data_IF_004657383341
#
_entry.id   IF_004657383341
#
_cell.length_a   1.000
_cell.length_b   1.000
_cell.length_c   1.000
_cell.angle_alpha   90.00
_cell.angle_beta   90.00
_cell.angle_gamma   90.00
#
_symmetry.space_group_name_H-M   'P 1'
#
loop_
_entity.id
_entity.type
_entity.pdbx_description
1 polymer ?
#
# COMPACT_ATOMS: atom_id res chain seq x y z
N UNK A 1 36.36 3.42 -2.60
CA UNK A 1 36.93 2.33 -3.29
C UNK A 1 35.60 1.41 -3.64
N UNK A 2 34.94 1.65 -4.76
CA UNK A 2 33.73 0.76 -5.25
C UNK A 2 34.11 -0.53 -5.65
N UNK A 3 33.93 -1.40 -4.85
CA UNK A 3 34.26 -2.78 -5.00
C UNK A 3 33.29 -3.59 -6.15
N UNK A 4 34.05 -3.30 -7.05
CA UNK A 4 33.33 -4.65 -8.76
C UNK A 4 33.77 -5.81 -8.45
N UNK A 5 32.59 -6.25 -8.44
CA UNK A 5 32.94 -8.19 -8.17
C UNK A 5 32.31 -8.74 -9.60
N UNK A 6 33.16 -9.33 -10.17
CA UNK A 6 32.93 -10.42 -11.45
C UNK A 6 31.76 -11.63 -11.13
N UNK A 7 30.45 -11.80 -11.17
CA UNK A 7 29.91 -12.77 -10.79
C UNK A 7 29.68 -13.66 -12.20
N UNK A 8 28.96 -14.89 -12.31
CA UNK A 8 28.12 -15.29 -13.21
C UNK A 8 26.60 -15.05 -13.46
N UNK A 9 26.51 -14.94 -14.96
CA UNK A 9 25.14 -14.51 -15.34
C UNK A 9 24.08 -15.59 -14.27
N UNK A 10 24.48 -16.50 -14.59
CA UNK A 10 23.40 -17.67 -14.07
C UNK A 10 23.43 -17.48 -12.49
N UNK A 11 24.00 -17.13 -11.77
CA UNK A 11 24.16 -17.08 -10.52
C UNK A 11 23.67 -15.75 -9.92
N UNK A 12 23.76 -14.70 -10.75
CA UNK A 12 23.47 -13.32 -10.57
C UNK A 12 22.07 -12.82 -10.58
N UNK A 13 21.59 -12.00 -9.32
CA UNK A 13 20.28 -11.91 -8.85
C UNK A 13 19.74 -10.76 -9.52
N UNK A 14 18.17 -10.75 -10.14
CA UNK A 14 17.51 -9.81 -10.41
C UNK A 14 17.82 -8.40 -10.59
N UNK A 15 18.12 -7.34 -9.37
CA UNK A 15 18.75 -6.34 -9.73
C UNK A 15 20.39 -6.17 -9.82
N UNK A 16 21.23 -7.10 -9.99
CA UNK A 16 22.56 -7.07 -10.94
C UNK A 16 22.21 -7.44 -12.21
N UNK A 17 21.63 -8.27 -12.55
CA UNK A 17 21.07 -8.10 -14.00
C UNK A 17 20.49 -6.88 -14.85
N UNK A 18 19.78 -5.97 -13.70
CA UNK A 18 19.07 -5.09 -14.16
C UNK A 18 20.41 -3.78 -14.37
N UNK A 19 20.70 -3.77 -12.97
CA UNK A 19 21.69 -2.67 -13.06
C UNK A 19 22.44 -2.85 -14.14
N UNK A 20 22.83 -3.88 -14.70
CA UNK A 20 24.33 -4.59 -16.07
C UNK A 20 23.40 -4.24 -17.25
N UNK A 21 22.57 -4.71 -17.38
CA UNK A 21 21.12 -4.10 -18.34
C UNK A 21 21.39 -2.89 -18.75
N UNK A 22 20.95 -1.79 -17.81
CA UNK A 22 20.67 -0.84 -18.35
C UNK A 22 21.74 0.48 -17.85
N UNK A 23 22.93 0.26 -17.03
CA UNK A 23 23.93 1.39 -16.64
C UNK A 23 25.25 0.56 -17.61
N UNK A 24 25.49 -0.64 -18.10
CA UNK A 24 26.60 -0.62 -18.72
C UNK A 24 25.95 -0.80 -20.15
N UNK A 25 25.31 -2.12 -20.72
CA UNK A 25 24.42 -2.30 -21.71
C UNK A 25 23.45 -1.41 -22.35
N UNK A 26 22.85 -0.28 -21.36
CA UNK A 26 22.25 0.49 -21.95
C UNK A 26 20.87 -0.02 -22.27
N UNK A 27 20.24 -1.17 -22.19
CA UNK A 27 19.13 -2.04 -23.01
C UNK A 27 18.22 -1.15 -21.75
N UNK A 28 16.99 -0.74 -22.50
CA UNK A 28 15.90 0.01 -21.59
C UNK A 28 15.06 -1.49 -21.61
N UNK A 29 14.66 -1.91 -20.37
CA UNK A 29 14.04 -2.28 -19.35
C UNK A 29 12.35 -2.03 -19.04
N UNK A 30 11.77 -0.92 -19.47
CA UNK A 30 10.96 -0.66 -18.95
C UNK A 30 10.37 -0.76 -17.35
N UNK A 31 9.22 0.25 -17.10
CA UNK A 31 8.70 0.70 -15.64
C UNK A 31 8.91 -1.01 -15.11
N UNK A 32 8.31 -2.28 -15.35
CA UNK A 32 8.22 -3.01 -14.59
C UNK A 32 9.47 -3.58 -13.76
N UNK A 33 8.92 -3.72 -12.22
CA UNK A 33 9.75 -3.96 -11.15
C UNK A 33 10.28 -5.54 -11.24
N UNK A 34 9.32 -6.24 -11.74
CA UNK A 34 9.46 -7.98 -11.87
C UNK A 34 9.29 -8.82 -12.66
N UNK A 35 10.46 -8.39 -13.79
CA UNK A 35 10.65 -8.55 -14.97
C UNK A 35 11.63 -10.06 -14.24
N UNK A 36 11.06 -11.52 -15.10
CA UNK A 36 11.82 -12.38 -14.87
C UNK A 36 12.91 -12.54 -15.06
N UNK A 37 13.98 -13.37 -14.29
CA UNK A 37 15.35 -13.26 -14.89
C UNK A 37 15.62 -13.61 -16.00
N UNK A 38 15.17 -15.11 -16.77
CA UNK A 38 14.82 -15.47 -18.13
C UNK A 38 15.18 -14.47 -18.53
N UNK A 39 14.03 -13.61 -18.85
CA UNK A 39 13.61 -12.34 -19.51
C UNK A 39 14.51 -11.50 -19.57
N UNK A 40 15.47 -10.91 -18.59
CA UNK A 40 16.37 -10.47 -18.48
C UNK A 40 17.70 -10.80 -19.26
N UNK A 41 18.19 -11.99 -19.22
CA UNK A 41 19.36 -12.56 -19.83
C UNK A 41 19.08 -12.59 -20.66
N UNK A 42 17.84 -12.75 -21.68
CA UNK A 42 17.69 -13.02 -23.41
C UNK A 42 17.87 -11.67 -23.33
N UNK A 43 17.56 -10.25 -22.75
CA UNK A 43 17.88 -8.61 -23.49
C UNK A 43 19.36 -8.93 -23.71
N UNK A 44 19.96 -9.47 -22.50
CA UNK A 44 21.60 -9.08 -22.51
C UNK A 44 22.37 -9.65 -23.43
N UNK A 45 21.92 -10.81 -23.80
CA UNK A 45 22.08 -11.76 -24.80
C UNK A 45 21.92 -11.38 -26.16
N UNK A 46 20.75 -10.41 -25.94
CA UNK A 46 20.69 -9.78 -27.58
C UNK A 46 21.13 -8.50 -27.56
N UNK A 47 21.75 -7.81 -26.30
CA UNK A 47 22.42 -6.71 -26.67
C UNK A 47 23.99 -7.40 -27.39
N UNK A 48 24.26 -8.17 -27.64
CA UNK A 48 25.58 -8.85 -27.92
C UNK A 48 26.25 -9.47 -26.63
N UNK A 49 25.87 -9.08 -25.79
CA UNK A 49 26.72 -9.67 -24.56
C UNK A 49 27.18 -11.50 -24.11
N UNK A 50 28.32 -11.73 -24.96
CA UNK A 50 28.26 -13.40 -24.92
C UNK A 50 28.82 -14.08 -24.14
N UNK A 51 29.64 -13.06 -23.01
CA UNK A 51 30.30 -13.30 -21.86
C UNK A 51 29.30 -13.93 -20.44
N UNK A 52 29.60 -15.38 -20.02
CA UNK A 52 29.15 -15.91 -18.79
C UNK A 52 29.02 -15.05 -17.54
N UNK A 53 30.10 -13.82 -17.75
CA UNK A 53 30.45 -13.28 -16.51
C UNK A 53 29.93 -11.56 -16.85
N UNK A 54 29.39 -10.71 -15.63
CA UNK A 54 28.89 -9.78 -15.25
C UNK A 54 30.01 -9.31 -14.04
N UNK A 55 30.49 -7.82 -14.61
CA UNK A 55 30.92 -7.28 -13.27
C UNK A 55 30.08 -6.19 -13.28
N UNK A 56 29.52 -6.20 -11.35
CA UNK A 56 28.35 -5.67 -11.07
C UNK A 56 29.38 -4.61 -9.82
N UNK A 57 28.75 -3.50 -9.27
CA UNK A 57 29.58 -3.19 -7.95
C UNK A 57 28.83 -3.75 -6.87
N UNK A 58 29.81 -4.27 -5.83
CA UNK A 58 29.12 -4.89 -4.80
C UNK A 58 28.33 -4.37 -4.18
N UNK A 59 27.63 -3.16 -4.29
CA UNK A 59 26.91 -2.43 -3.14
C UNK A 59 24.91 -3.16 -4.43
N UNK A 60 25.34 -4.01 -5.31
CA UNK A 60 24.14 -4.06 -6.51
C UNK A 60 24.29 -5.81 -5.45
N UNK A 61 22.60 -6.22 -4.78
CA UNK A 61 22.80 -7.68 -4.99
C UNK A 61 23.78 -8.29 -3.45
N UNK A 62 24.16 -7.59 -2.83
CA UNK A 62 23.93 -7.67 -1.26
C UNK A 62 22.91 -8.22 -0.83
N UNK A 63 22.65 -9.58 -0.50
CA UNK A 63 21.39 -9.72 0.32
C UNK A 63 21.10 -8.88 1.71
N UNK A 64 20.30 -7.70 1.91
CA UNK A 64 20.40 -6.71 3.12
C UNK A 64 20.29 -8.04 4.47
N UNK A 65 21.66 -8.62 4.91
CA UNK A 65 21.77 -8.82 5.97
C UNK A 65 20.71 -7.71 6.93
N UNK A 66 19.82 -8.22 7.25
CA UNK A 66 19.05 -7.71 8.73
C UNK A 66 20.07 -6.52 8.80
N UNK A 67 19.80 -5.09 8.16
CA UNK A 67 20.24 -4.04 8.32
C UNK A 67 19.09 -3.61 10.15
N UNK A 68 19.96 -3.84 11.18
CA UNK A 68 19.71 -3.20 11.96
C UNK A 68 18.38 -1.41 11.88
N UNK A 69 17.46 -1.34 12.73
CA UNK A 69 16.31 -0.31 12.35
C UNK A 69 17.12 1.15 12.70
N UNK A 70 17.67 1.81 12.37
CA UNK A 70 18.34 3.39 11.99
C UNK A 70 17.36 4.38 11.29
N UNK A 71 16.52 4.53 12.97
CA UNK A 71 15.67 5.65 12.20
C UNK A 71 13.99 6.01 12.50
N UNK A 72 13.78 6.04 13.83
CA UNK A 72 12.09 6.54 13.76
C UNK A 72 12.11 7.82 12.79
N UNK A 73 11.13 7.03 12.23
CA UNK A 73 9.99 7.70 11.35
C UNK A 73 8.87 6.80 12.35
N UNK A 74 7.66 7.36 12.83
CA UNK A 74 6.86 6.03 13.23
C UNK A 74 6.08 5.69 12.07
N UNK A 75 6.57 5.75 11.07
CA UNK A 75 5.58 4.55 10.09
C UNK A 75 5.14 3.11 10.76
N UNK A 76 4.31 2.90 11.78
CA UNK A 76 3.75 1.91 12.16
C UNK A 76 3.47 1.61 11.08
N UNK A 77 4.30 0.57 11.13
CA UNK A 77 4.80 -0.84 10.09
C UNK A 77 3.94 -2.24 10.79
N UNK A 78 2.47 -1.61 10.80
CA UNK A 78 1.48 -2.42 11.22
C UNK A 78 1.27 -3.44 10.10
N UNK A 79 1.69 -4.54 10.97
CA UNK A 79 1.70 -6.25 10.01
C UNK A 79 1.02 -6.20 8.95
N UNK A 80 0.49 -6.24 8.12
CA UNK A 80 -0.61 -6.29 7.18
C UNK A 80 -1.76 -7.19 7.25
N UNK A 81 -1.48 -8.41 8.34
CA UNK A 81 -2.54 -9.42 8.56
C UNK A 81 -2.66 -8.79 10.19
N UNK A 82 -2.38 -7.91 10.92
CA UNK A 82 -3.34 -7.69 11.83
C UNK A 82 -4.26 -7.16 12.20
N UNK A 83 -4.66 -6.39 11.12
CA UNK A 83 -5.75 -5.71 10.95
C UNK A 83 -6.83 -6.89 11.02
N UNK A 84 -6.57 -7.73 10.92
CA UNK A 84 -8.17 -8.87 10.24
C UNK A 84 -8.08 -9.86 11.75
N UNK A 85 -6.97 -10.43 12.29
CA UNK A 85 -6.86 -10.56 13.63
C UNK A 85 -6.81 -9.46 14.69
N UNK A 86 -7.03 -8.61 14.92
CA UNK A 86 -7.29 -7.78 15.54
C UNK A 86 -8.91 -7.54 16.50
N UNK A 87 -9.13 -7.09 17.63
CA UNK A 87 -10.50 -6.75 17.95
C UNK A 87 -11.69 -5.93 16.89
N UNK A 88 -12.65 -7.04 16.89
CA UNK A 88 -13.50 -6.53 16.19
C UNK A 88 -14.71 -6.01 16.53
N UNK A 89 -15.80 -4.98 16.54
CA UNK A 89 -16.94 -4.51 16.47
C UNK A 89 -17.74 -4.33 15.43
N UNK A 90 -19.82 -4.46 16.44
CA UNK A 90 -20.13 -4.52 15.40
C UNK A 90 -20.94 -3.27 14.83
N UNK A 91 -21.04 -3.14 14.13
CA UNK A 91 -21.69 -1.67 13.63
C UNK A 91 -23.04 -1.99 12.90
N UNK A 92 -23.51 -0.74 12.70
CA UNK A 92 -25.00 -1.00 11.96
C UNK A 92 -24.50 0.70 10.91
N UNK A 93 -24.44 0.77 10.10
CA UNK A 93 -24.41 2.27 9.01
C UNK A 93 -26.44 2.41 9.05
N UNK A 94 -26.13 3.67 9.25
CA UNK A 94 -27.62 3.94 8.90
C UNK A 94 -27.72 4.35 7.00
N UNK A 95 -29.43 3.87 6.80
CA UNK A 95 -29.55 4.07 4.83
C UNK A 95 -29.44 5.76 5.36
N UNK A 96 -29.13 6.37 3.92
CA UNK A 96 -28.84 8.21 3.76
C UNK A 96 -30.12 7.87 2.44
N UNK A 97 -31.01 9.43 2.90
CA UNK A 97 -31.77 9.66 2.08
C UNK A 97 -31.38 10.30 0.43
N UNK A 98 -30.10 10.98 0.58
CA UNK A 98 -29.45 10.62 -0.56
C UNK A 98 -29.65 9.53 -1.68
N UNK A 99 -29.61 9.69 -3.19
CA UNK A 99 -29.48 9.01 -3.96
C UNK A 99 -27.85 8.22 -3.71
N UNK A 100 -28.56 6.76 -3.92
CA UNK A 100 -27.13 5.98 -3.44
C UNK A 100 -27.22 5.44 -2.51
N UNK A 101 -27.75 6.06 -1.33
CA UNK A 101 -28.16 5.82 -0.08
C UNK A 101 -27.88 5.06 0.42
N UNK A 102 -28.21 3.71 -0.21
CA UNK A 102 -28.80 2.20 0.26
C UNK A 102 -27.14 1.30 -0.33
N UNK A 103 -26.49 1.88 -1.10
CA UNK A 103 -25.10 1.23 -1.27
C UNK A 103 -24.20 1.02 -0.26
N UNK A 104 -23.49 -0.50 -0.52
CA UNK A 104 -22.11 -0.44 0.45
C UNK A 104 -21.23 0.64 0.59
N UNK A 105 -21.16 0.96 1.44
CA UNK A 105 -19.56 2.18 2.15
C UNK A 105 -18.21 1.44 1.85
N UNK A 106 -17.67 1.87 1.21
CA UNK A 106 -16.44 1.62 0.81
C UNK A 106 -14.87 2.16 1.75
N UNK A 107 -14.68 1.23 2.59
CA UNK A 107 -13.50 2.04 3.46
C UNK A 107 -12.39 1.44 2.80
N UNK A 108 -11.13 1.92 3.02
CA UNK A 108 -9.72 1.32 2.98
C UNK A 108 -9.19 1.95 4.18
N UNK A 109 -8.60 1.46 4.58
CA UNK A 109 -7.35 1.38 5.52
C UNK A 109 -6.09 0.64 5.73
N UNK A 110 -4.94 1.91 5.31
CA UNK A 110 -3.74 1.30 5.14
C UNK A 110 -3.40 0.00 3.98
N UNK A 111 -3.93 0.39 2.77
CA UNK A 111 -3.94 -0.46 1.32
C UNK A 111 -4.84 -1.55 1.78
N UNK A 112 -5.93 -1.83 2.34
CA UNK A 112 -6.98 -2.52 2.87
C UNK A 112 -8.18 -2.24 2.28
N UNK A 113 -9.04 -2.71 1.41
CA UNK A 113 -10.44 -2.15 1.80
C UNK A 113 -11.19 -3.03 1.81
N UNK A 114 -13.29 -3.01 2.30
CA UNK A 114 -13.79 -3.33 2.45
C UNK A 114 -15.02 -2.65 2.21
N UNK A 115 -15.54 -3.59 1.91
CA UNK A 115 -17.26 -2.63 1.98
C UNK A 115 -18.27 -3.74 2.80
N UNK A 116 -18.81 -2.29 3.47
CA UNK A 116 -19.75 -2.57 4.80
C UNK A 116 -21.16 -2.35 4.26
N UNK A 117 -21.74 -3.33 4.12
CA UNK A 117 -23.14 -3.02 3.67
C UNK A 117 -23.97 -2.14 4.88
N UNK A 118 -25.06 -1.26 4.31
CA UNK A 118 -25.48 -0.42 5.16
C UNK A 118 -26.92 -1.23 5.56
N UNK A 119 -27.72 -0.48 6.85
CA UNK A 119 -28.97 -1.10 7.76
C UNK A 119 -29.03 -2.55 7.93
N UNK A 120 -27.50 -3.34 7.91
CA UNK A 120 -27.17 -4.27 8.38
C UNK A 120 -25.92 -4.52 9.31
N UNK A 121 -26.11 -5.19 10.01
CA UNK A 121 -25.13 -5.50 11.45
C UNK A 121 -23.95 -6.27 10.71
N UNK A 122 -22.88 -5.62 10.94
CA UNK A 122 -21.84 -6.24 10.13
C UNK A 122 -20.63 -6.23 11.09
N UNK A 123 -19.41 -7.23 11.05
CA UNK A 123 -18.68 -7.19 12.07
C UNK A 123 -17.18 -6.67 11.49
N UNK A 124 -16.70 -5.00 11.78
CA UNK A 124 -15.44 -4.82 11.35
C UNK A 124 -14.33 -4.51 12.51
N UNK A 125 -13.22 -4.89 11.69
CA UNK A 125 -12.04 -4.21 12.53
C UNK A 125 -12.09 -2.60 13.23
N UNK A 126 -11.44 -2.81 14.61
CA UNK A 126 -11.71 -1.52 15.15
C UNK A 126 -11.03 -0.76 14.30
N UNK A 127 -10.00 -0.31 13.52
CA UNK A 127 -9.42 0.29 12.50
C UNK A 127 -10.41 1.10 11.53
N UNK A 128 -11.65 0.38 11.38
CA UNK A 128 -12.55 0.47 9.84
C UNK A 128 -13.48 1.75 10.61
N UNK A 129 -13.50 1.07 11.82
CA UNK A 129 -14.54 1.85 12.56
C UNK A 129 -13.91 3.09 12.99
N UNK A 130 -12.85 3.18 13.63
CA UNK A 130 -12.17 4.49 13.59
C UNK A 130 -12.40 5.57 12.43
N UNK A 131 -11.74 4.79 11.36
CA UNK A 131 -11.72 5.51 9.76
C UNK A 131 -13.17 6.09 9.89
N UNK A 132 -14.10 4.85 9.83
CA UNK A 132 -15.60 5.72 9.87
C UNK A 132 -16.04 7.00 11.08
N UNK A 133 -15.66 6.53 11.68
CA UNK A 133 -15.97 7.86 12.93
C UNK A 133 -15.39 9.52 12.33
N UNK A 134 -14.18 9.20 11.87
CA UNK A 134 -13.33 10.47 11.56
C UNK A 134 -13.76 10.90 10.16
N UNK A 135 -14.57 10.32 9.37
CA UNK A 135 -15.21 10.39 8.17
C UNK A 135 -16.24 11.51 8.24
N UNK A 136 -15.75 12.66 8.48
CA UNK A 136 -16.68 14.01 8.05
C UNK A 136 -17.15 14.29 6.78
N UNK A 137 -18.29 15.26 6.76
CA UNK A 137 -18.16 16.38 5.79
C UNK A 137 -18.49 17.76 5.89
N UNK A 138 -17.99 18.72 5.10
CA UNK A 138 -18.46 20.14 5.33
C UNK A 138 -19.60 20.25 4.76
N UNK A 139 -20.80 21.18 5.42
CA UNK A 139 -21.71 21.18 4.92
C UNK A 139 -21.68 23.22 4.74
N UNK A 140 -22.03 23.61 3.92
CA UNK A 140 -22.60 24.66 3.80
C UNK A 140 -23.59 25.54 3.88
N UNK A 141 -24.01 26.19 4.30
CA UNK A 141 -25.37 26.71 4.36
C UNK A 141 -25.17 28.39 4.38
N UNK A 142 -25.91 28.79 3.02
CA UNK A 142 -25.96 30.10 2.58
C UNK A 142 -27.41 30.24 3.80
N UNK A 143 -27.16 31.67 4.38
CA UNK A 143 -28.06 32.25 5.05
C UNK A 143 -28.97 33.55 3.83
N UNK A 144 -30.23 33.97 4.89
CA UNK A 144 -30.54 35.14 4.05
C UNK A 144 -29.80 36.17 3.59
N UNK A 145 -29.00 36.44 4.45
CA UNK A 145 -28.09 37.52 4.19
C UNK A 145 -26.82 37.52 3.21
N UNK A 146 -26.93 36.05 2.58
CA UNK A 146 -25.99 36.13 1.60
C UNK A 146 -24.39 35.63 2.76
N UNK A 147 -24.80 35.50 3.73
CA UNK A 147 -23.16 34.89 4.85
C UNK A 147 -23.19 33.17 4.60
N UNK A 148 -22.31 32.45 4.09
CA UNK A 148 -22.12 31.12 4.31
C UNK A 148 -21.52 30.44 5.99
N UNK A 149 -22.22 29.92 6.30
CA UNK A 149 -21.81 29.00 7.29
C UNK A 149 -21.20 27.60 6.87
N UNK A 150 -20.40 27.39 7.47
CA UNK A 150 -19.82 25.93 7.58
C UNK A 150 -20.13 25.17 8.85
N UNK A 151 -20.64 23.98 8.60
CA UNK A 151 -20.62 22.81 9.61
C UNK A 151 -19.65 21.82 9.51
N UNK A 152 -19.44 20.80 10.06
CA UNK A 152 -19.07 19.43 10.13
C UNK A 152 -19.94 18.66 10.11
N UNK A 153 -20.09 17.44 9.65
CA UNK A 153 -21.12 16.72 9.84
C UNK A 153 -20.54 15.22 9.59
N UNK A 154 -21.29 14.09 10.48
CA UNK A 154 -20.12 12.46 9.71
C UNK A 154 -21.41 12.39 8.67
N UNK A 155 -19.91 12.22 8.06
CA UNK A 155 -20.42 11.77 6.83
C UNK A 155 -21.11 10.07 6.76
N UNK A 156 -21.12 9.26 7.44
CA UNK A 156 -21.94 7.63 7.93
C UNK A 156 -21.93 7.67 9.35
N UNK A 157 -23.58 8.25 9.31
CA UNK A 157 -23.97 7.63 10.58
C UNK A 157 -23.98 6.48 10.93
N UNK A 158 -23.29 6.10 12.23
CA UNK A 158 -23.55 4.65 12.62
C UNK A 158 -23.78 4.43 13.72
N UNK A 159 -24.07 2.90 14.32
CA UNK A 159 -24.15 2.77 15.53
C UNK A 159 -23.55 1.49 15.67
N UNK A 160 -23.24 1.17 16.91
CA UNK A 160 -21.98 0.64 17.74
C UNK A 160 -22.73 -0.13 18.55
N UNK A 161 -23.01 -1.28 18.00
CA UNK A 161 -24.09 -2.54 18.65
C UNK A 161 -23.30 -3.38 19.50
N UNK A 162 -21.87 -3.60 19.66
CA UNK A 162 -21.09 -4.27 20.51
C UNK A 162 -19.36 -3.37 20.19
N UNK A 163 -18.94 -3.51 21.40
CA UNK A 163 -17.31 -2.69 21.28
C UNK A 163 -16.69 -4.20 21.75
N UNK A 164 -15.21 -4.49 21.27
CA UNK A 164 -14.62 -5.81 21.94
C UNK A 164 -14.19 -4.41 23.11
N UNK A 165 -14.00 -5.51 24.24
CA UNK A 165 -13.35 -5.03 25.19
C UNK A 165 -11.78 -4.50 24.64
N UNK A 166 -11.14 -3.68 25.71
CA UNK A 166 -9.88 -3.41 25.24
C UNK A 166 -8.62 -4.28 26.16
N UNK A 167 -8.02 -4.93 25.44
CA UNK A 167 -6.85 -5.91 26.08
C UNK A 167 -5.97 -5.24 26.39
#
# INVERSE_FOLDING_TARGET
MSQDVTIKIADATVDQLRWFATAVLGVDLGPNPNIRIETLRSKISAAGYQRDDITVPDTIGTPAAAAAPAGETPAHAVDPGSYQRGPRAKIVIARDEKPGGDRPVFVAVNGKSMLIPRAEPCDVGLPYVEALLHATQTLYDMDEEGNITSREVPLYPMQILSMPAAA
#
